data_IF_226631022900
#
_entry.id   IF_226631022900
#
_cell.length_a   1.000
_cell.length_b   1.000
_cell.length_c   1.000
_cell.angle_alpha   90.00
_cell.angle_beta   90.00
_cell.angle_gamma   90.00
#
_symmetry.space_group_name_H-M   'P 1'
#
loop_
_entity.id
_entity.type
_entity.pdbx_description
1 polymer ?
#
# COMPACT_ATOMS: atom_id res chain seq x y z
N UNK A 1 40.73 -29.18 36.56
CA UNK A 1 39.71 -29.53 35.33
C UNK A 1 37.92 -28.79 35.50
N UNK A 2 37.78 -27.75 35.06
CA UNK A 2 36.81 -27.13 34.83
C UNK A 2 35.73 -27.82 34.25
N UNK A 3 34.77 -28.38 35.59
CA UNK A 3 33.04 -29.26 35.18
C UNK A 3 32.45 -28.35 34.03
N UNK A 4 32.31 -28.81 33.12
CA UNK A 4 31.39 -28.20 31.73
C UNK A 4 29.98 -28.66 32.48
N UNK A 5 29.03 -27.38 33.29
CA UNK A 5 28.17 -27.69 33.92
C UNK A 5 27.01 -27.42 32.74
N UNK A 6 26.49 -28.54 31.76
CA UNK A 6 25.82 -28.53 30.78
C UNK A 6 24.21 -28.47 31.63
N UNK A 7 23.72 -27.40 30.59
CA UNK A 7 22.14 -27.45 30.56
C UNK A 7 21.51 -29.18 30.83
N UNK A 8 20.42 -28.57 31.72
CA UNK A 8 19.27 -29.97 31.80
C UNK A 8 18.36 -29.88 31.06
N UNK A 9 17.48 -31.34 30.93
CA UNK A 9 17.30 -31.59 29.63
C UNK A 9 15.59 -30.91 30.41
N UNK A 10 15.18 -30.47 31.49
CA UNK A 10 14.17 -29.81 32.14
C UNK A 10 14.29 -28.27 32.06
N UNK A 11 15.46 -27.96 32.21
CA UNK A 11 15.48 -26.38 31.69
C UNK A 11 15.57 -26.22 30.23
N UNK A 12 15.67 -26.97 29.30
CA UNK A 12 14.98 -26.76 27.98
C UNK A 12 13.83 -27.03 27.45
N UNK A 13 13.13 -27.99 28.29
CA UNK A 13 11.72 -27.87 27.96
C UNK A 13 10.72 -26.64 28.41
N UNK A 14 11.53 -26.07 29.51
CA UNK A 14 10.62 -25.01 29.84
C UNK A 14 10.89 -23.88 29.07
N UNK A 15 12.50 -23.68 28.69
CA UNK A 15 12.75 -22.60 27.72
C UNK A 15 12.20 -22.65 25.94
N UNK A 16 11.84 -24.08 26.11
CA UNK A 16 10.95 -24.02 24.82
C UNK A 16 9.17 -24.11 24.83
N UNK A 17 9.09 -24.19 26.02
CA UNK A 17 7.69 -23.79 26.29
C UNK A 17 7.45 -22.44 26.49
N UNK A 18 8.07 -21.66 27.06
CA UNK A 18 8.04 -20.10 27.45
C UNK A 18 8.18 -19.31 25.68
N UNK A 19 9.13 -20.05 25.39
CA UNK A 19 9.21 -19.57 23.73
C UNK A 19 8.01 -19.69 22.73
N UNK A 20 7.64 -21.00 22.94
CA UNK A 20 6.14 -21.29 22.16
C UNK A 20 4.88 -20.25 22.42
N UNK A 21 4.95 -19.81 23.98
CA UNK A 21 3.79 -19.16 24.24
C UNK A 21 3.94 -17.88 23.84
N UNK A 22 4.91 -17.81 23.62
CA UNK A 22 5.31 -15.84 23.15
C UNK A 22 5.52 -16.11 21.31
N UNK A 23 5.58 -17.10 20.83
CA UNK A 23 5.83 -17.16 19.32
C UNK A 23 4.37 -17.16 18.88
N UNK A 24 3.13 -17.89 19.61
CA UNK A 24 1.78 -17.52 19.60
C UNK A 24 0.94 -16.60 19.53
N UNK A 25 1.40 -15.38 20.29
CA UNK A 25 1.25 -14.40 20.36
C UNK A 25 2.25 -13.68 19.24
N UNK A 26 3.04 -13.55 19.12
CA UNK A 26 4.14 -12.66 18.88
C UNK A 26 3.95 -12.81 16.85
N UNK A 27 3.77 -14.08 16.48
CA UNK A 27 3.58 -14.20 15.54
C UNK A 27 2.16 -13.58 14.18
N UNK A 28 1.09 -13.69 14.60
CA UNK A 28 0.13 -12.79 14.39
C UNK A 28 -0.07 -11.81 14.36
N UNK A 29 0.64 -11.42 15.60
CA UNK A 29 0.73 -9.58 15.61
C UNK A 29 2.22 -8.65 14.79
N UNK A 30 2.77 -9.82 14.64
CA UNK A 30 4.12 -9.65 13.10
C UNK A 30 3.00 -9.68 11.67
N UNK A 31 2.76 -10.33 11.66
CA UNK A 31 1.70 -10.54 10.46
C UNK A 31 0.90 -8.94 10.02
N UNK A 32 0.38 -8.59 10.99
CA UNK A 32 -0.72 -7.34 11.14
C UNK A 32 0.31 -6.17 10.68
N UNK A 33 1.82 -6.22 11.59
CA UNK A 33 2.62 -5.13 11.05
C UNK A 33 3.16 -5.08 9.27
N UNK A 34 3.28 -6.72 8.77
CA UNK A 34 3.57 -6.30 7.55
C UNK A 34 2.24 -5.96 6.26
N UNK A 35 1.14 -6.08 6.92
CA UNK A 35 -0.29 -6.05 5.88
C UNK A 35 -0.47 -4.76 6.14
N UNK A 36 0.06 -3.86 7.29
CA UNK A 36 0.05 -1.92 6.66
C UNK A 36 0.83 -1.90 6.48
N UNK A 37 2.33 -2.78 6.81
CA UNK A 37 3.79 -1.83 6.09
C UNK A 37 3.52 -2.33 4.22
N UNK A 38 2.66 -3.28 3.64
CA UNK A 38 2.32 -3.51 2.74
C UNK A 38 1.58 -2.34 1.55
N UNK A 39 0.36 -2.03 2.70
CA UNK A 39 -0.37 -0.76 2.07
C UNK A 39 0.40 -0.07 2.07
N UNK A 40 0.98 0.47 2.95
CA UNK A 40 1.43 1.82 3.02
C UNK A 40 3.01 1.98 1.81
N UNK A 41 3.11 1.27 1.25
CA UNK A 41 4.40 0.89 0.49
C UNK A 41 3.61 0.57 -0.67
N UNK A 42 2.66 -0.32 -0.76
CA UNK A 42 1.56 0.31 -2.51
C UNK A 42 1.22 1.43 -2.63
N UNK A 43 0.78 2.34 -1.63
CA UNK A 43 0.47 3.88 -1.38
C UNK A 43 1.62 4.97 -2.20
N UNK A 44 2.58 3.96 -1.39
CA UNK A 44 3.74 5.01 -1.93
C UNK A 44 4.53 4.93 -2.97
N UNK A 45 4.25 3.99 -3.60
CA UNK A 45 4.52 3.35 -4.99
C UNK A 45 3.94 4.15 -6.12
N UNK A 46 2.61 4.30 -6.00
CA UNK A 46 1.54 4.76 -7.05
C UNK A 46 1.75 6.50 -6.76
N UNK A 47 1.87 6.66 -5.86
CA UNK A 47 2.25 8.23 -4.93
C UNK A 47 3.01 9.55 -6.19
N UNK A 48 4.21 8.74 -6.54
CA UNK A 48 4.68 9.44 -7.60
C UNK A 48 3.74 9.89 -9.24
N UNK A 49 3.24 8.74 -8.98
CA UNK A 49 2.05 9.19 -10.50
C UNK A 49 1.49 10.39 -9.77
N UNK A 50 0.80 10.90 -9.46
CA UNK A 50 0.41 12.34 -8.99
C UNK A 50 0.97 13.05 -9.98
N UNK A 51 2.19 13.15 -9.95
CA UNK A 51 3.02 14.65 -10.62
C UNK A 51 2.87 14.71 -11.73
N UNK A 52 3.02 13.39 -12.38
CA UNK A 52 3.28 12.80 -13.67
C UNK A 52 1.94 12.87 -14.39
N UNK A 53 0.90 12.77 -13.69
CA UNK A 53 -0.44 12.89 -13.96
C UNK A 53 -0.93 14.54 -14.42
N UNK A 54 -0.46 15.24 -13.29
CA UNK A 54 -0.54 16.85 -13.55
C UNK A 54 -0.05 17.43 -14.55
N UNK A 55 1.09 16.96 -14.47
CA UNK A 55 2.09 17.80 -15.83
C UNK A 55 1.59 16.97 -17.35
N UNK A 56 0.72 15.78 -17.11
CA UNK A 56 -0.28 15.09 -18.08
C UNK A 56 -1.34 16.20 -19.06
N UNK A 57 -2.28 16.18 -17.48
CA UNK A 57 -3.06 17.29 -18.08
C UNK A 57 -2.90 19.04 -18.23
N UNK A 58 -1.94 19.22 -17.55
CA UNK A 58 -1.54 20.56 -17.71
C UNK A 58 -0.62 20.77 -19.19
N UNK A 59 -0.72 19.91 -20.01
CA UNK A 59 -0.07 19.72 -21.33
C UNK A 59 -1.31 19.78 -22.44
N UNK A 60 -2.90 19.60 -21.35
CA UNK A 60 -3.86 19.33 -22.90
C UNK A 60 -4.28 18.34 -23.64
N UNK A 61 -4.94 17.40 -22.76
CA UNK A 61 -5.24 15.78 -23.21
C UNK A 61 -7.00 16.05 -23.92
N UNK A 62 -6.83 15.33 -24.70
CA UNK A 62 -8.06 15.14 -26.03
C UNK A 62 -8.93 14.06 -25.34
N UNK A 63 -7.79 12.39 -25.28
CA UNK A 63 -8.67 11.25 -24.87
C UNK A 63 -7.88 11.03 -23.54
N UNK A 64 -9.17 10.20 -22.94
CA UNK A 64 -8.70 9.62 -21.36
C UNK A 64 -6.75 9.13 -22.03
N UNK A 65 -5.84 8.61 -21.04
CA UNK A 65 -4.64 7.96 -20.48
C UNK A 65 -5.22 6.93 -19.55
N UNK A 66 -4.69 5.74 -20.20
CA UNK A 66 -5.18 4.31 -19.00
C UNK A 66 -3.82 3.50 -18.75
N UNK A 67 -3.12 4.08 -19.02
CA UNK A 67 -1.61 3.28 -18.87
C UNK A 67 -0.99 3.94 -17.54
N UNK A 68 -0.56 3.28 -16.86
CA UNK A 68 0.56 3.44 -15.60
C UNK A 68 1.83 3.98 -16.57
N UNK A 69 2.20 3.47 -17.24
CA UNK A 69 3.63 3.65 -18.23
C UNK A 69 3.60 5.03 -18.73
N UNK A 70 2.63 5.62 -18.88
CA UNK A 70 2.50 6.91 -19.62
C UNK A 70 2.81 7.95 -18.59
N UNK A 71 1.82 8.11 -16.79
CA UNK A 71 2.37 8.65 -15.95
C UNK A 71 3.96 7.64 -14.85
N UNK A 72 4.75 7.14 -15.81
CA UNK A 72 6.40 6.61 -15.56
C UNK A 72 5.82 5.66 -14.03
N UNK A 73 4.47 5.09 -14.01
CA UNK A 73 4.61 4.28 -13.03
C UNK A 73 4.85 2.34 -13.65
N UNK A 74 5.31 1.30 -13.37
CA UNK A 74 5.42 0.22 -13.39
C UNK A 74 3.80 -0.17 -13.44
N UNK A 75 3.40 -1.08 -13.99
CA UNK A 75 1.96 -1.55 -14.40
C UNK A 75 2.13 -2.99 -13.21
N UNK A 76 3.06 -3.10 -12.46
CA UNK A 76 3.04 -4.42 -11.34
C UNK A 76 4.53 -4.01 -10.57
N UNK A 77 4.25 -4.21 -9.14
CA UNK A 77 5.85 -3.93 -8.39
C UNK A 77 5.51 -5.42 -6.98
N UNK A 78 6.38 -5.25 -6.31
CA UNK A 78 6.34 -6.42 -5.04
C UNK A 78 5.05 -6.43 -4.08
N UNK A 79 4.16 -4.84 -4.37
CA UNK A 79 3.34 -4.61 -3.19
C UNK A 79 1.64 -4.87 -4.09
N UNK A 80 1.94 -3.87 -5.48
CA UNK A 80 1.00 -4.12 -6.30
C UNK A 80 0.67 -4.79 -7.10
N UNK A 81 0.09 -6.25 -7.73
CA UNK A 81 -0.69 -6.68 -9.02
C UNK A 81 -0.69 -6.14 -9.19
N UNK A 82 -1.34 -4.88 -9.79
CA UNK A 82 -1.89 -4.38 -10.85
C UNK A 82 -1.57 -2.60 -10.52
N UNK A 83 -1.17 -1.87 -11.17
CA UNK A 83 -1.35 -0.51 -10.64
C UNK A 83 -2.23 -0.08 -12.43
N UNK A 84 -3.58 0.32 -12.12
CA UNK A 84 -4.09 1.08 -13.36
C UNK A 84 -3.99 2.33 -13.31
N UNK A 85 -4.42 3.12 -14.49
CA UNK A 85 -4.47 4.80 -14.72
C UNK A 85 -5.31 5.36 -15.27
N UNK A 86 -6.35 6.36 -14.84
CA UNK A 86 -6.85 7.02 -16.00
C UNK A 86 -6.93 8.52 -15.44
N UNK A 87 -6.49 9.34 -16.38
CA UNK A 87 -6.60 10.15 -16.35
C UNK A 87 -7.53 10.93 -17.57
N UNK A 88 -8.31 11.67 -17.40
CA UNK A 88 -9.73 12.33 -17.99
C UNK A 88 -9.39 13.88 -18.72
N UNK A 89 -9.93 13.40 -19.86
CA UNK A 89 -9.32 15.17 -20.19
C UNK A 89 -10.26 16.05 -19.78
N UNK A 90 -11.57 15.76 -18.43
CA UNK A 90 -12.02 16.93 -17.80
C UNK A 90 -11.41 17.10 -16.32
N UNK A 91 -9.94 17.19 -16.21
CA UNK A 91 -8.99 16.96 -15.23
C UNK A 91 -9.52 16.11 -14.12
N UNK A 92 -10.22 15.16 -14.11
CA UNK A 92 -10.06 14.12 -13.34
C UNK A 92 -9.12 12.96 -13.39
N UNK A 93 -8.63 12.51 -12.48
CA UNK A 93 -7.98 11.28 -12.59
C UNK A 93 -7.73 10.05 -11.29
N UNK A 94 -7.77 9.14 -11.87
CA UNK A 94 -7.62 7.76 -10.70
C UNK A 94 -6.61 7.08 -10.93
N UNK A 95 -5.88 6.82 -9.86
CA UNK A 95 -4.15 5.53 -9.80
C UNK A 95 -4.92 4.79 -8.69
N UNK A 96 -4.78 3.82 -9.44
CA UNK A 96 -5.44 2.45 -8.15
C UNK A 96 -4.10 1.91 -8.43
N UNK A 97 -3.82 0.94 -7.01
CA UNK A 97 -3.12 -0.39 -6.86
C UNK A 97 -3.98 -1.38 -6.45
N UNK A 98 -3.42 -2.34 -7.36
CA UNK A 98 -4.37 -3.96 -6.79
C UNK A 98 -3.30 -4.53 -5.65
N UNK A 99 -3.44 -4.09 -4.61
CA UNK A 99 -2.45 -5.14 -3.50
C UNK A 99 -2.73 -6.43 -3.34
N UNK A 100 -0.77 -6.64 -3.20
CA UNK A 100 -0.90 -8.18 -2.73
C UNK A 100 0.14 -8.44 -2.03
N UNK A 101 0.18 -9.58 -1.60
CA UNK A 101 1.18 -10.11 -0.48
C UNK A 101 0.83 -10.92 0.73
N UNK A 102 0.23 -10.60 1.80
CA UNK A 102 -0.09 -11.03 2.72
C UNK A 102 -1.56 -10.82 2.38
N UNK A 103 -2.53 -12.11 2.66
CA UNK A 103 -3.18 -12.86 2.96
C UNK A 103 -4.98 -11.88 3.16
N UNK A 104 -4.39 -10.60 4.29
CA UNK A 104 -5.72 -9.91 4.42
C UNK A 104 -5.22 -8.77 3.40
N UNK A 105 -4.55 -8.71 2.97
CA UNK A 105 -4.32 -7.39 1.58
C UNK A 105 -4.36 -7.54 0.55
N UNK A 106 -3.96 -8.76 0.06
CA UNK A 106 -4.25 -9.25 -1.53
C UNK A 106 -5.50 -8.87 -2.13
N UNK A 107 -5.58 -8.75 -3.31
CA UNK A 107 -6.55 -8.62 -4.00
C UNK A 107 -7.54 -6.85 -3.53
N UNK A 108 -7.06 -6.24 -2.32
CA UNK A 108 -7.62 -5.00 -1.82
C UNK A 108 -7.16 -4.21 -2.63
N UNK A 109 -7.70 -2.85 -2.92
CA UNK A 109 -7.29 -1.31 -3.44
C UNK A 109 -7.17 -0.28 -2.68
N UNK A 110 -6.01 0.30 -3.31
CA UNK A 110 -5.71 1.65 -3.32
C UNK A 110 -5.32 2.53 -4.08
N UNK A 111 -6.46 3.38 -3.90
CA UNK A 111 -6.78 4.62 -4.93
C UNK A 111 -6.50 5.92 -4.40
N UNK A 112 -5.47 6.62 -5.29
CA UNK A 112 -6.09 8.16 -5.57
C UNK A 112 -6.54 8.37 -6.16
N UNK A 113 -8.28 9.57 -6.09
CA UNK A 113 -8.54 10.40 -6.91
C UNK A 113 -8.66 11.70 -6.98
N UNK A 114 -8.30 12.53 -8.13
CA UNK A 114 -7.97 13.61 -8.16
C UNK A 114 -9.48 14.47 -8.57
N UNK A 115 -10.04 15.13 -7.88
CA UNK A 115 -11.28 15.86 -8.20
C UNK A 115 -11.02 16.85 -9.67
N UNK A 116 -12.26 16.80 -10.85
CA UNK A 116 -11.99 18.22 -11.50
C UNK A 116 -11.32 19.41 -10.82
N UNK A 117 -11.18 20.18 -12.13
CA UNK A 117 -11.29 21.61 -11.43
C UNK A 117 -12.55 22.35 -11.62
N UNK A 118 -12.90 23.28 -10.45
CA UNK A 118 -13.93 24.14 -10.84
C UNK A 118 -13.52 25.32 -11.56
N UNK A 119 -13.72 25.17 -12.86
CA UNK A 119 -13.56 26.66 -13.55
C UNK A 119 -14.85 27.61 -13.36
N UNK A 120 -16.12 26.80 -12.08
CA UNK A 120 -16.97 28.52 -11.92
C UNK A 120 -16.13 29.02 -10.97
N UNK A 121 -15.59 28.35 -10.08
CA UNK A 121 -15.07 28.87 -8.47
C UNK A 121 -13.56 29.00 -8.67
N UNK A 122 -13.07 28.94 -9.42
CA UNK A 122 -11.29 28.78 -9.87
C UNK A 122 -10.40 28.31 -9.30
N UNK A 123 -11.38 26.81 -9.19
CA UNK A 123 -10.43 26.02 -7.50
C UNK A 123 -10.48 24.58 -8.19
N UNK A 124 -8.49 24.70 -7.84
CA UNK A 124 -7.95 23.33 -8.65
C UNK A 124 -8.35 22.15 -7.95
N UNK A 125 -8.43 21.24 -8.85
CA UNK A 125 -8.71 19.56 -8.60
C UNK A 125 -7.85 19.76 -7.09
N UNK A 126 -7.92 18.30 -6.49
CA UNK A 126 -7.44 17.98 -5.34
C UNK A 126 -7.37 16.23 -5.11
N UNK A 127 -6.14 16.01 -4.77
CA UNK A 127 -5.98 14.59 -4.23
C UNK A 127 -6.67 14.11 -3.21
N UNK A 128 -7.38 13.05 -3.10
CA UNK A 128 -7.73 11.84 -2.07
C UNK A 128 -7.42 10.98 -2.19
N UNK A 129 -7.21 10.02 -1.00
CA UNK A 129 -6.90 8.48 -1.43
C UNK A 129 -7.69 7.92 -0.40
N UNK A 130 -8.29 6.43 -0.88
CA UNK A 130 -9.60 5.94 -1.03
C UNK A 130 -8.82 4.72 -0.78
N UNK A 131 -9.06 3.32 -0.17
CA UNK A 131 -8.91 2.19 0.36
C UNK A 131 -9.82 1.37 0.59
N UNK A 132 -10.49 -0.40 0.17
CA UNK A 132 -11.21 -0.96 0.67
C UNK A 132 -10.28 -2.16 1.73
N UNK A 133 -9.42 -1.71 2.20
CA UNK A 133 -8.44 -2.30 3.03
C UNK A 133 -9.10 -2.44 4.33
N UNK A 134 -9.18 -2.98 5.35
CA UNK A 134 -9.71 -3.06 6.67
C UNK A 134 -9.07 -1.89 7.20
N UNK A 135 -9.78 -1.15 8.64
CA UNK A 135 -9.80 -0.02 9.29
C UNK A 135 -8.50 -0.27 10.02
N UNK A 136 -8.12 -0.86 10.06
CA UNK A 136 -7.16 -1.38 11.48
C UNK A 136 -5.49 -1.58 10.48
N UNK A 137 -5.73 -1.60 8.63
CA UNK A 137 -4.45 -1.53 8.40
C UNK A 137 -4.41 -0.50 6.88
N UNK A 138 -5.76 0.22 6.90
CA UNK A 138 -5.06 1.22 6.39
C UNK A 138 -4.54 2.66 6.59
N UNK A 139 -3.80 3.37 5.40
CA UNK A 139 -2.99 4.65 5.74
C UNK A 139 -4.04 5.52 6.45
N UNK A 140 -3.35 6.59 7.06
CA UNK A 140 -3.98 7.47 8.17
C UNK A 140 -4.37 8.85 7.57
N UNK A 141 -3.52 8.29 5.66
CA UNK A 141 -4.05 9.64 4.46
C UNK A 141 -5.00 9.20 3.74
N UNK A 142 -5.95 8.01 4.05
CA UNK A 142 -6.82 7.51 3.21
C UNK A 142 -8.03 7.04 3.96
N UNK A 143 -9.13 7.37 3.12
CA UNK A 143 -10.48 6.91 3.53
C UNK A 143 -11.29 5.69 3.46
#
# INVERSE_FOLDING_TARGET
>A
MNAQKGFTLIELMIVVAIIGILAAIAIPAYQGYIAKSQVAAGLAEISPGKTNAEATMATGISTPITSATAVNLQTSTKNCSAITVNIDPTNTSTIQCVLQGTTVVTGKKITWTRSADNTTSGTTGSWSCSTDVAADYKPKSCT
#
